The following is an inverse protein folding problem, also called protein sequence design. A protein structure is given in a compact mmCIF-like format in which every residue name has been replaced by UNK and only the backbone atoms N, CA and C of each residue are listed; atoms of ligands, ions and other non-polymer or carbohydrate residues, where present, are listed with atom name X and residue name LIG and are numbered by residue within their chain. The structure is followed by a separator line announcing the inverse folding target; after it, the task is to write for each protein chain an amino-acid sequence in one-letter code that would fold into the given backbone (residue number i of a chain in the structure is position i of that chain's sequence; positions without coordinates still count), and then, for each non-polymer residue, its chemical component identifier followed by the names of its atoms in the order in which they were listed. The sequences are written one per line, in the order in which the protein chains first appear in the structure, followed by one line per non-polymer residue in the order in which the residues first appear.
data_IF_093690718972
#
_entry.id   IF_093690718972
#
_cell.length_a   1.000
_cell.length_b   1.000
_cell.length_c   1.000
_cell.angle_alpha   90.00
_cell.angle_beta   90.00
_cell.angle_gamma   90.00
#
_symmetry.space_group_name_H-M   'P 1'
#
loop_
_entity.id
_entity.type
_entity.pdbx_description
1 polymer ?
#
# COMPACT_ATOMS: atom_id res chain seq x y z
N UNK A 1 36.34 -60.77 -28.40
CA UNK A 1 35.47 -60.32 -27.28
C UNK A 1 35.81 -58.89 -27.03
N UNK A 2 35.45 -57.74 -27.62
CA UNK A 2 35.53 -56.59 -27.27
C UNK A 2 34.41 -56.34 -25.95
N UNK A 3 35.08 -56.13 -24.84
CA UNK A 3 34.65 -55.59 -23.55
C UNK A 3 33.80 -53.99 -24.17
N UNK A 4 32.66 -53.82 -24.40
CA UNK A 4 32.01 -52.28 -24.21
C UNK A 4 31.61 -51.73 -22.88
N UNK A 5 32.66 -50.88 -22.64
CA UNK A 5 32.30 -49.97 -21.52
C UNK A 5 31.52 -49.08 -21.33
N UNK A 6 29.88 -48.86 -21.08
CA UNK A 6 29.53 -47.82 -21.22
C UNK A 6 29.34 -46.97 -19.79
N UNK A 7 29.95 -45.40 -20.51
CA UNK A 7 30.30 -44.76 -19.42
C UNK A 7 28.72 -44.19 -19.31
N UNK A 8 27.92 -44.15 -18.07
CA UNK A 8 26.83 -43.74 -17.71
C UNK A 8 27.05 -42.24 -17.15
N UNK A 9 27.04 -41.54 -18.41
CA UNK A 9 26.87 -40.02 -17.75
C UNK A 9 25.83 -39.30 -16.96
N UNK A 10 26.15 -39.12 -15.81
CA UNK A 10 25.26 -38.85 -14.44
C UNK A 10 25.09 -37.41 -14.73
N UNK A 11 23.92 -36.95 -15.15
CA UNK A 11 23.80 -35.74 -15.47
C UNK A 11 23.01 -35.20 -14.05
N UNK A 12 23.88 -34.25 -13.18
CA UNK A 12 23.02 -34.01 -12.21
C UNK A 12 22.24 -32.53 -12.85
N UNK A 13 20.81 -32.49 -12.68
CA UNK A 13 20.41 -31.65 -12.81
C UNK A 13 20.22 -30.61 -11.81
N UNK A 14 21.22 -29.62 -11.61
CA UNK A 14 20.93 -28.24 -10.52
C UNK A 14 19.69 -27.78 -10.40
N UNK A 15 18.80 -27.80 -9.93
CA UNK A 15 17.24 -27.36 -10.07
C UNK A 15 17.81 -25.81 -9.11
N UNK A 16 18.09 -25.42 -9.69
CA UNK A 16 18.32 -23.62 -8.88
C UNK A 16 16.53 -23.48 -8.35
N UNK A 17 16.41 -23.56 -7.49
CA UNK A 17 14.96 -23.13 -6.79
C UNK A 17 15.65 -21.97 -6.83
N UNK A 18 15.48 -20.90 -7.36
CA UNK A 18 15.25 -19.56 -6.89
C UNK A 18 13.96 -19.02 -6.02
N UNK A 19 14.31 -19.22 -4.61
CA UNK A 19 13.38 -18.65 -3.54
C UNK A 19 13.27 -16.80 -3.62
N UNK A 20 12.14 -17.18 -4.78
CA UNK A 20 11.50 -15.55 -5.27
C UNK A 20 11.43 -15.17 -3.04
N UNK A 21 12.41 -14.36 -2.99
CA UNK A 21 12.16 -13.25 -1.37
C UNK A 21 10.78 -12.84 -1.66
N UNK A 22 9.70 -13.06 -0.61
CA UNK A 22 8.60 -12.49 -1.08
C UNK A 22 8.86 -11.01 0.22
N UNK A 23 9.99 -10.34 0.46
CA UNK A 23 10.30 -9.46 0.86
C UNK A 23 10.23 -8.01 -0.59
N UNK A 24 8.81 -8.23 -0.50
CA UNK A 24 8.41 -6.65 -1.25
C UNK A 24 9.14 -5.36 -0.86
N UNK A 25 9.36 -4.45 -0.82
CA UNK A 25 9.15 -3.08 -0.52
C UNK A 25 7.87 -2.98 0.37
N UNK A 26 7.68 -2.24 1.25
CA UNK A 26 6.65 -1.77 2.03
C UNK A 26 5.52 -1.38 1.45
N UNK A 27 4.49 -1.00 0.97
CA UNK A 27 3.75 -0.27 0.16
C UNK A 27 3.78 1.19 0.55
N UNK A 28 4.20 2.36 -0.25
CA UNK A 28 4.45 3.87 -0.12
C UNK A 28 2.69 4.17 -0.43
N UNK A 29 2.82 4.94 0.96
CA UNK A 29 1.46 5.68 1.07
C UNK A 29 1.82 7.37 1.63
N UNK A 30 1.28 7.88 0.94
CA UNK A 30 1.83 10.05 0.74
C UNK A 30 0.42 10.21 1.66
N UNK A 31 -0.14 10.99 2.63
CA UNK A 31 -0.71 11.71 3.62
C UNK A 31 -0.34 12.98 3.55
N UNK A 32 -1.28 13.69 2.95
CA UNK A 32 -1.30 15.17 4.06
C UNK A 32 -2.50 15.57 4.79
N UNK A 33 -2.52 16.30 5.75
CA UNK A 33 -2.88 16.52 6.85
C UNK A 33 -3.04 17.87 7.26
N UNK A 34 -3.74 18.57 8.05
CA UNK A 34 -3.63 19.52 8.63
C UNK A 34 -2.81 19.89 9.90
N UNK A 35 -1.82 20.29 9.91
CA UNK A 35 -1.15 20.33 10.95
C UNK A 35 -1.63 20.02 12.20
N UNK A 36 -2.61 20.53 12.90
CA UNK A 36 -3.21 20.28 13.92
C UNK A 36 -4.44 19.14 14.03
N UNK A 37 -4.47 18.38 13.29
CA UNK A 37 -4.96 17.03 13.15
C UNK A 37 -4.40 16.04 14.01
N UNK A 38 -4.67 16.00 15.15
CA UNK A 38 -3.94 15.12 15.97
C UNK A 38 -4.30 13.52 16.14
N UNK A 39 -5.89 13.56 15.44
CA UNK A 39 -6.39 12.26 15.45
C UNK A 39 -5.49 11.38 13.80
N UNK A 40 -5.15 11.98 13.16
CA UNK A 40 -4.36 11.66 11.76
C UNK A 40 -3.04 10.80 12.21
N UNK A 41 -2.43 11.40 13.59
CA UNK A 41 -0.71 10.74 13.82
C UNK A 41 -1.92 9.48 14.29
N UNK A 42 -2.74 8.80 14.96
CA UNK A 42 -3.25 7.58 15.11
C UNK A 42 -3.14 6.63 14.12
N UNK A 43 -4.07 7.28 13.20
CA UNK A 43 -4.06 6.50 11.94
C UNK A 43 -2.75 5.99 11.00
N UNK A 44 -2.03 6.87 11.04
CA UNK A 44 -0.49 7.00 10.35
C UNK A 44 0.15 5.95 10.88
N UNK A 45 0.44 5.54 12.53
CA UNK A 45 1.05 4.63 13.56
C UNK A 45 0.50 3.25 13.06
N UNK A 46 -1.21 3.11 12.86
CA UNK A 46 -2.18 2.24 12.57
C UNK A 46 -1.69 1.90 11.19
N UNK A 47 -1.32 2.32 10.69
CA UNK A 47 -0.74 1.89 8.69
C UNK A 47 0.71 1.63 9.23
N UNK A 48 1.45 2.05 9.63
CA UNK A 48 3.07 1.80 9.43
C UNK A 48 3.04 0.37 10.41
N UNK A 49 2.20 0.17 11.51
CA UNK A 49 2.13 -1.13 12.56
C UNK A 49 1.46 -2.56 11.65
N UNK A 50 1.13 -1.52 10.13
CA UNK A 50 0.54 -2.69 8.96
C UNK A 50 0.82 -2.50 8.28
N UNK A 51 2.48 -2.73 8.06
CA UNK A 51 3.06 -2.60 6.78
C UNK A 51 3.29 -1.34 5.87
N UNK A 52 2.67 -0.41 6.18
CA UNK A 52 2.97 0.65 5.08
C UNK A 52 4.03 1.55 5.22
N UNK A 53 4.47 2.07 4.25
CA UNK A 53 5.70 2.70 4.03
C UNK A 53 5.07 4.21 4.09
N UNK A 54 4.86 5.35 5.28
CA UNK A 54 4.14 6.59 5.51
C UNK A 54 4.77 7.71 5.22
N UNK A 55 4.26 8.43 4.39
CA UNK A 55 5.38 10.07 4.42
C UNK A 55 4.17 10.68 4.63
N UNK A 56 4.28 11.66 5.53
CA UNK A 56 3.33 12.49 5.72
C UNK A 56 3.45 14.01 5.78
N UNK A 57 2.92 14.65 5.30
CA UNK A 57 3.07 16.01 4.89
C UNK A 57 1.91 17.12 5.39
N UNK A 58 2.18 18.12 6.15
CA UNK A 58 1.30 18.97 6.61
C UNK A 58 0.91 20.13 5.38
N UNK A 59 -0.34 20.33 5.72
CA UNK A 59 -0.70 21.28 4.75
C UNK A 59 -1.77 21.97 5.44
N UNK A 60 -1.37 23.65 5.04
CA UNK A 60 -2.73 24.10 5.66
C UNK A 60 -3.63 24.75 4.21
N UNK A 61 -3.74 23.89 3.09
CA UNK A 61 -4.77 24.00 1.85
C UNK A 61 -5.26 22.53 1.47
N UNK A 62 -5.33 21.93 2.27
CA UNK A 62 -6.21 21.03 2.39
C UNK A 62 -7.45 21.06 1.35
N UNK A 63 -8.04 21.82 1.30
CA UNK A 63 -9.44 22.34 0.52
C UNK A 63 -8.54 22.11 -0.98
N UNK A 64 -8.14 22.44 -1.57
CA UNK A 64 -7.65 22.25 -2.73
C UNK A 64 -6.92 20.78 -2.66
N UNK A 65 -6.27 20.10 -1.63
CA UNK A 65 -5.91 18.74 -2.29
C UNK A 65 -6.89 17.75 -2.13
N UNK A 66 -8.11 17.92 -1.38
CA UNK A 66 -9.26 17.22 -1.61
C UNK A 66 -10.03 17.32 -3.38
N UNK A 67 -10.00 18.79 -3.32
CA UNK A 67 -10.68 18.90 -4.97
C UNK A 67 -9.53 18.38 -5.78
N UNK A 68 -8.10 19.02 -6.26
CA UNK A 68 -7.59 17.42 -6.86
C UNK A 68 -7.18 16.80 -6.79
N UNK A 69 -8.25 15.92 -5.29
CA UNK A 69 -8.08 14.20 -5.54
C UNK A 69 -9.54 13.92 -6.39
N UNK A 70 -10.17 14.79 -6.56
CA UNK A 70 -11.36 14.70 -7.12
C UNK A 70 -12.67 13.73 -5.90
N UNK A 71 -12.70 14.39 -4.73
CA UNK A 71 -13.45 14.11 -3.26
C UNK A 71 -14.49 14.70 -3.52
N UNK A 72 -15.65 13.94 -3.40
CA UNK A 72 -17.00 14.54 -3.16
C UNK A 72 -17.50 15.06 -1.61
N UNK A 73 -18.23 16.39 -2.02
CA UNK A 73 -18.71 16.80 -0.92
C UNK A 73 -19.39 15.99 -0.08
N UNK A 74 -18.95 15.96 1.18
CA UNK A 74 -19.78 15.28 2.00
C UNK A 74 -18.76 13.98 2.25
N UNK A 75 -17.71 13.64 1.67
CA UNK A 75 -16.84 12.31 1.83
C UNK A 75 -15.80 12.73 2.50
N UNK A 76 -15.59 14.04 3.31
CA UNK A 76 -14.51 14.33 3.57
C UNK A 76 -13.94 14.24 4.72
N UNK A 77 -12.87 14.57 5.42
CA UNK A 77 -12.02 14.55 6.96
C UNK A 77 -11.52 14.91 7.11
N UNK A 78 -10.16 14.29 7.91
CA UNK A 78 -9.37 14.97 8.76
C UNK A 78 -7.97 15.37 7.32
N UNK A 79 -7.74 14.50 6.89
CA UNK A 79 -6.87 13.61 6.10
C UNK A 79 -6.90 13.27 4.33
N UNK A 80 -6.05 13.81 3.95
CA UNK A 80 -6.29 12.54 2.55
C UNK A 80 -5.14 11.97 2.17
N UNK A 81 -5.24 10.76 1.92
CA UNK A 81 -4.03 9.87 1.38
C UNK A 81 -3.87 9.61 -0.12
N UNK A 82 -2.57 9.07 -0.59
CA UNK A 82 -2.28 8.84 -1.87
C UNK A 82 -1.89 7.72 -1.64
N UNK A 83 -2.09 6.53 -2.24
CA UNK A 83 -1.35 5.00 -2.84
C UNK A 83 -1.87 4.40 -4.08
N UNK A 84 -0.97 3.93 -4.49
CA UNK A 84 -1.30 3.19 -5.89
C UNK A 84 -2.26 4.30 -6.75
N UNK A 85 -1.95 5.32 -6.85
CA UNK A 85 -2.95 6.12 -7.62
C UNK A 85 -4.54 6.27 -7.51
N UNK A 86 -4.37 5.46 -6.18
CA UNK A 86 -6.00 5.31 -5.37
C UNK A 86 -5.62 6.78 -3.79
N UNK A 87 -7.12 6.94 -3.84
CA UNK A 87 -7.54 8.06 -2.69
C UNK A 87 -7.68 7.66 -1.74
N UNK A 88 -7.31 7.51 -0.67
CA UNK A 88 -7.69 7.20 0.96
C UNK A 88 -7.97 8.46 1.52
N UNK A 89 -9.45 8.45 2.03
CA UNK A 89 -9.85 9.59 2.74
C UNK A 89 -10.16 9.43 4.11
N UNK A 90 -10.07 9.71 4.99
CA UNK A 90 -10.23 9.32 6.62
C UNK A 90 -9.44 8.46 7.01
N UNK A 91 -9.80 7.29 8.13
CA UNK A 91 -9.19 6.48 8.82
C UNK A 91 -9.80 5.54 8.75
N UNK A 92 -9.71 5.15 7.08
CA UNK A 92 -9.83 3.67 6.38
C UNK A 92 -8.72 2.46 7.43
N UNK A 93 -9.50 1.54 7.46
CA UNK A 93 -8.66 0.56 7.80
C UNK A 93 -7.39 -0.31 7.50
N UNK A 94 -6.49 -0.52 7.80
CA UNK A 94 -4.87 -0.83 6.98
C UNK A 94 -5.53 -1.86 6.34
N UNK A 95 -6.60 -3.00 6.53
CA UNK A 95 -6.89 -4.35 6.10
C UNK A 95 -7.79 -3.81 4.40
N UNK A 96 -8.58 -3.01 4.79
CA UNK A 96 -9.66 -2.41 3.53
C UNK A 96 -8.42 -1.91 2.42
N UNK A 97 -7.35 -0.83 3.10
CA UNK A 97 -6.39 -0.48 1.62
C UNK A 97 -5.65 -1.75 1.12
N UNK A 98 -5.20 -2.76 1.96
CA UNK A 98 -4.84 -3.73 1.10
C UNK A 98 -5.39 -4.62 0.12
N UNK A 99 -6.73 -5.20 0.58
CA UNK A 99 -7.86 -5.75 -0.27
C UNK A 99 -7.72 -4.45 -1.58
N UNK A 100 -8.47 -2.98 -1.37
CA UNK A 100 -8.27 -2.37 -2.31
C UNK A 100 -7.26 -2.36 -3.06
N UNK A 101 -6.21 -2.58 -3.04
CA UNK A 101 -4.87 -3.00 -3.89
C UNK A 101 -4.53 -4.37 -4.00
N UNK A 102 -5.07 -5.31 -3.83
CA UNK A 102 -5.31 -6.50 -4.11
C UNK A 102 -6.23 -6.91 -5.32
N UNK A 103 -7.43 -6.21 -5.45
CA UNK A 103 -8.42 -6.18 -6.33
C UNK A 103 -8.15 -5.60 -7.22
N UNK A 104 -7.36 -4.28 -7.36
CA UNK A 104 -7.28 -3.51 -7.96
C UNK A 104 -8.95 -2.82 -8.80
N UNK A 105 -9.90 -2.32 -8.29
CA UNK A 105 -10.69 -2.38 -9.34
C UNK A 105 -10.86 -0.89 -9.74
N UNK A 106 -11.99 -0.38 -10.69
CA UNK A 106 -11.71 0.69 -11.26
C UNK A 106 -12.72 1.69 -10.62
N UNK A 107 -12.04 2.29 -9.65
CA UNK A 107 -12.58 3.29 -8.22
C UNK A 107 -11.45 4.53 -8.08
N UNK A 108 -12.27 5.37 -7.59
CA UNK A 108 -11.16 6.37 -7.65
C UNK A 108 -10.61 6.50 -5.97
N UNK A 109 -10.78 5.60 -5.12
CA UNK A 109 -10.64 5.19 -3.32
C UNK A 109 -11.52 4.65 -3.09
N UNK A 110 -11.05 5.12 -1.87
CA UNK A 110 -12.27 4.77 -0.08
C UNK A 110 -11.84 5.90 0.75
N UNK A 111 -13.66 5.65 1.10
CA UNK A 111 -13.43 7.07 2.64
C UNK A 111 -14.36 6.77 3.20
N UNK A 112 -13.94 7.13 4.66
CA UNK A 112 -14.40 7.18 6.27
C UNK A 112 -15.12 8.34 6.34
N UNK A 113 -15.69 9.09 5.80
CA UNK A 113 -15.98 10.61 5.56
C UNK A 113 -16.27 11.22 7.82
N UNK A 114 -15.77 12.08 7.71
CA UNK A 114 -15.86 12.57 8.95
C UNK A 114 -15.08 12.47 10.11
N UNK A 115 -14.81 12.61 10.97
CA UNK A 115 -13.87 12.45 12.46
C UNK A 115 -13.88 11.38 13.43
N UNK A 116 -13.25 10.51 13.17
CA UNK A 116 -13.71 9.12 14.49
C UNK A 116 -13.95 10.60 16.38
N UNK A 117 -14.76 9.44 17.01
CA UNK A 117 -15.70 9.98 17.92
C UNK A 117 -14.55 9.91 19.11
#
# INVERSE_FOLDING_TARGET
MRKHTLALGLMAALGFSTTALAGGAAQSIHVYKSPTCGCCGDWIDHLEENGFDVTATNSDDMGRIKAEAGLIPGLGSCHTAFVDGYVIEGHVPADDIKRLLAEAPKATGLSVPGMPA
#
